data_IF_360064656755
#
_entry.id   IF_360064656755
#
_cell.length_a   1.000
_cell.length_b   1.000
_cell.length_c   1.000
_cell.angle_alpha   90.00
_cell.angle_beta   90.00
_cell.angle_gamma   90.00
#
_symmetry.space_group_name_H-M   'P 1'
#
loop_
_entity.id
_entity.type
_entity.pdbx_description
1 polymer ?
#
# COMPACT_ATOMS: atom_id res chain seq x y z
N UNK A 1 -49.25 -7.56 15.35
CA UNK A 1 -49.99 -6.50 13.88
C UNK A 1 -48.90 -5.77 14.26
N UNK A 2 -48.05 -5.11 12.95
CA UNK A 2 -47.28 -3.52 13.03
C UNK A 2 -47.06 -3.84 11.31
N UNK A 3 -47.33 -2.77 10.97
CA UNK A 3 -47.84 -2.79 9.58
C UNK A 3 -46.43 -1.89 8.56
N UNK A 4 -46.61 -2.72 7.32
CA UNK A 4 -45.64 -2.22 5.93
C UNK A 4 -45.36 -0.86 5.80
N UNK A 5 -44.42 0.01 5.79
CA UNK A 5 -44.43 0.98 5.05
C UNK A 5 -43.41 0.84 3.86
N UNK A 6 -44.50 1.25 2.46
CA UNK A 6 -43.79 1.21 1.15
C UNK A 6 -42.87 2.62 1.32
N UNK A 7 -41.47 2.09 0.58
CA UNK A 7 -40.86 3.40 -0.19
C UNK A 7 -40.86 3.50 -1.85
N UNK A 8 -41.51 4.27 -2.48
CA UNK A 8 -41.81 4.56 -3.18
C UNK A 8 -40.86 4.63 -4.44
N UNK A 9 -40.21 4.90 -5.34
CA UNK A 9 -39.04 4.77 -6.14
C UNK A 9 -39.77 5.62 -7.20
N UNK A 10 -38.76 6.98 -7.21
CA UNK A 10 -39.12 7.88 -8.73
C UNK A 10 -37.82 8.02 -8.95
N UNK A 11 -37.70 7.38 -10.34
CA UNK A 11 -36.72 7.61 -11.24
C UNK A 11 -37.02 8.78 -12.07
N UNK A 12 -35.79 9.84 -12.22
CA UNK A 12 -35.70 11.24 -12.68
C UNK A 12 -34.60 11.02 -13.86
N UNK A 13 -34.99 10.55 -15.26
CA UNK A 13 -34.43 11.52 -16.02
C UNK A 13 -33.30 12.39 -16.53
N UNK A 14 -32.40 11.50 -17.73
CA UNK A 14 -31.41 12.01 -18.55
C UNK A 14 -31.55 13.07 -19.55
N UNK A 15 -30.68 14.09 -19.54
CA UNK A 15 -30.77 15.06 -20.57
C UNK A 15 -30.22 14.29 -21.86
N UNK A 16 -30.89 14.84 -22.77
CA UNK A 16 -31.00 14.39 -24.26
C UNK A 16 -29.40 14.94 -24.41
N UNK A 17 -28.69 14.82 -25.70
CA UNK A 17 -27.79 15.64 -26.61
C UNK A 17 -28.33 16.53 -27.22
N UNK A 18 -27.87 17.32 -27.97
CA UNK A 18 -27.76 17.96 -28.67
C UNK A 18 -26.76 18.71 -29.41
N UNK A 19 -26.44 17.95 -30.83
CA UNK A 19 -25.81 18.31 -31.73
C UNK A 19 -24.44 19.82 -31.87
N UNK A 20 -23.79 19.70 -32.47
CA UNK A 20 -22.70 20.13 -33.83
C UNK A 20 -23.25 21.08 -34.57
N UNK A 21 -23.05 21.94 -34.92
CA UNK A 21 -22.09 22.13 -36.58
C UNK A 21 -21.18 23.16 -35.70
N UNK A 22 -20.02 22.35 -37.05
CA UNK A 22 -19.89 22.62 -38.35
C UNK A 22 -18.97 23.80 -38.73
N UNK A 23 -17.92 24.43 -39.12
CA UNK A 23 -17.01 25.42 -39.85
C UNK A 23 -16.85 26.60 -40.02
N UNK A 24 -15.64 27.44 -39.83
CA UNK A 24 -15.37 28.71 -40.55
C UNK A 24 -13.51 28.55 -40.45
N UNK A 25 -12.99 28.08 -41.14
CA UNK A 25 -12.16 28.62 -42.26
C UNK A 25 -11.22 29.36 -41.80
N UNK A 26 -9.99 29.25 -42.13
CA UNK A 26 -9.25 29.41 -42.80
C UNK A 26 -8.03 31.01 -42.23
N UNK A 27 -6.70 30.23 -42.87
CA UNK A 27 -5.74 31.69 -43.20
C UNK A 27 -5.58 32.45 -42.02
N UNK A 28 -4.48 32.86 -41.79
CA UNK A 28 -3.45 33.71 -41.68
C UNK A 28 -1.92 33.20 -40.83
N UNK A 29 -1.25 32.86 -41.87
CA UNK A 29 0.17 32.68 -41.92
C UNK A 29 1.00 34.17 -42.03
N UNK A 30 2.11 34.52 -41.49
CA UNK A 30 3.12 35.44 -42.10
C UNK A 30 4.55 34.93 -42.14
N UNK A 31 4.75 34.54 -43.17
CA UNK A 31 6.22 34.58 -43.51
C UNK A 31 7.17 35.69 -43.01
N UNK A 32 8.03 35.08 -42.18
CA UNK A 32 9.28 36.44 -42.09
C UNK A 32 10.60 35.78 -42.44
N UNK A 33 11.37 35.75 -43.16
CA UNK A 33 12.53 35.23 -42.70
C UNK A 33 13.38 36.06 -41.99
N UNK A 34 13.60 35.52 -40.68
CA UNK A 34 14.65 36.34 -40.09
C UNK A 34 16.23 35.34 -40.37
N UNK A 35 17.09 36.13 -40.84
CA UNK A 35 18.87 35.85 -41.06
C UNK A 35 18.85 35.32 -39.89
N UNK A 36 19.77 34.07 -39.34
CA UNK A 36 20.64 33.60 -38.55
C UNK A 36 21.70 34.60 -39.07
N UNK A 37 22.41 35.19 -38.22
CA UNK A 37 23.83 35.27 -38.35
C UNK A 37 24.13 34.74 -36.67
N UNK A 38 25.14 33.72 -37.27
CA UNK A 38 25.67 33.20 -36.17
C UNK A 38 27.01 33.12 -35.56
N UNK A 39 27.25 34.13 -34.52
CA UNK A 39 28.52 34.32 -34.26
C UNK A 39 28.64 35.48 -32.80
N UNK A 40 29.34 34.94 -31.96
CA UNK A 40 29.40 36.23 -30.48
C UNK A 40 28.30 35.64 -29.52
N UNK A 41 28.50 34.28 -29.20
CA UNK A 41 27.60 34.25 -27.66
C UNK A 41 28.58 32.69 -27.18
N UNK A 42 29.55 32.45 -27.68
CA UNK A 42 30.08 31.50 -26.85
C UNK A 42 31.11 31.96 -25.76
N UNK A 43 30.33 32.62 -24.95
CA UNK A 43 31.84 32.93 -23.73
C UNK A 43 30.96 32.93 -22.59
N UNK A 44 29.57 32.81 -22.36
CA UNK A 44 28.57 32.99 -21.08
C UNK A 44 28.21 31.63 -20.69
N UNK A 45 28.56 30.43 -20.53
CA UNK A 45 28.15 28.57 -20.10
C UNK A 45 29.40 28.29 -19.53
N UNK A 46 30.40 28.91 -19.27
CA UNK A 46 31.70 28.65 -18.71
C UNK A 46 31.79 28.51 -16.96
N UNK A 47 30.60 29.13 -16.42
CA UNK A 47 31.02 29.14 -14.76
C UNK A 47 29.23 28.60 -14.16
N UNK A 48 28.30 28.10 -15.09
CA UNK A 48 27.66 27.26 -13.94
C UNK A 48 27.50 25.45 -14.19
N UNK A 49 29.18 25.65 -14.07
CA UNK A 49 29.33 23.78 -13.13
C UNK A 49 29.98 24.22 -12.23
N UNK A 50 29.62 25.16 -11.23
CA UNK A 50 29.68 25.30 -10.05
C UNK A 50 28.95 23.62 -9.31
N UNK A 51 30.22 22.88 -9.19
CA UNK A 51 30.26 21.74 -8.02
C UNK A 51 29.54 22.03 -6.83
N UNK A 52 27.74 21.90 -7.25
CA UNK A 52 27.01 20.99 -6.64
C UNK A 52 27.90 19.56 -5.71
N UNK A 53 29.00 19.67 -5.40
CA UNK A 53 29.53 18.95 -3.71
C UNK A 53 27.95 18.83 -3.23
N UNK A 54 26.79 18.13 -3.55
CA UNK A 54 25.49 17.87 -2.44
C UNK A 54 26.54 17.19 -1.74
N UNK A 55 27.09 17.43 -0.35
CA UNK A 55 27.07 16.89 0.94
C UNK A 55 25.77 16.41 0.82
N UNK A 56 26.13 15.04 0.61
CA UNK A 56 25.28 14.07 0.69
C UNK A 56 24.57 14.06 2.43
N UNK A 57 23.50 14.88 2.98
CA UNK A 57 23.54 15.11 4.03
C UNK A 57 22.44 13.30 4.22
N UNK A 58 22.99 12.58 5.18
CA UNK A 58 23.21 11.28 5.50
C UNK A 58 21.24 11.15 5.55
N UNK A 59 20.85 10.79 4.21
CA UNK A 59 19.47 9.67 4.95
C UNK A 59 18.79 9.53 5.70
N UNK A 60 17.97 9.70 6.64
CA UNK A 60 17.44 9.41 7.45
C UNK A 60 17.32 7.80 7.66
N UNK A 61 17.60 7.01 8.82
CA UNK A 61 17.84 5.40 8.68
C UNK A 61 16.01 5.20 8.64
N UNK A 62 15.81 4.03 7.95
CA UNK A 62 15.01 3.37 7.81
C UNK A 62 14.06 3.39 8.76
N UNK A 63 14.73 2.64 9.76
CA UNK A 63 14.38 2.43 11.18
C UNK A 63 13.26 3.72 12.16
N UNK A 64 13.77 4.93 11.16
CA UNK A 64 13.14 6.18 12.11
C UNK A 64 12.08 6.43 10.76
N UNK A 65 12.52 6.29 10.06
CA UNK A 65 11.37 6.72 9.01
C UNK A 65 9.97 6.03 8.34
N UNK A 66 10.48 4.47 8.22
CA UNK A 66 9.32 3.75 8.59
C UNK A 66 8.23 4.28 9.64
N UNK A 67 8.46 3.78 10.55
CA UNK A 67 7.57 3.84 11.47
C UNK A 67 6.49 5.23 12.13
N UNK A 68 7.68 6.09 11.40
CA UNK A 68 7.08 7.44 11.52
C UNK A 68 6.06 7.94 10.30
N UNK A 69 6.16 7.52 9.50
CA UNK A 69 5.54 7.80 8.27
C UNK A 69 4.01 6.41 8.11
N UNK A 70 3.98 5.77 8.95
CA UNK A 70 2.87 4.57 8.79
C UNK A 70 2.08 5.30 10.18
N UNK A 71 2.63 5.82 11.43
CA UNK A 71 2.35 6.39 12.24
C UNK A 71 1.12 7.52 11.70
N UNK A 72 1.64 8.45 10.89
CA UNK A 72 1.18 9.70 10.73
C UNK A 72 0.11 9.55 9.48
N UNK A 73 0.44 8.38 8.63
CA UNK A 73 -0.57 7.96 7.65
C UNK A 73 -1.90 6.93 8.54
N UNK A 74 -1.42 6.60 9.38
CA UNK A 74 -2.43 5.59 11.03
C UNK A 74 -3.31 6.89 11.48
N UNK A 75 -3.18 7.55 11.39
CA UNK A 75 -3.37 8.94 12.25
C UNK A 75 -4.43 9.65 11.47
N UNK A 76 -4.18 9.57 9.84
CA UNK A 76 -4.73 10.53 8.86
C UNK A 76 -6.27 10.37 9.52
N UNK A 77 -7.57 11.64 8.88
CA UNK A 77 -8.43 11.58 9.09
C UNK A 77 -9.00 11.38 7.47
N UNK A 78 -9.60 10.67 7.26
CA UNK A 78 -9.61 10.19 6.15
C UNK A 78 -10.87 11.49 5.43
N UNK A 79 -11.72 12.04 6.06
CA UNK A 79 -12.53 12.75 5.79
C UNK A 79 -11.88 14.35 5.31
N UNK A 80 -10.86 14.36 5.76
CA UNK A 80 -9.77 15.55 4.89
C UNK A 80 -9.29 15.03 3.54
N UNK A 81 -9.75 14.28 2.50
CA UNK A 81 -9.10 13.90 1.46
C UNK A 81 -8.15 14.45 0.73
N UNK A 82 -7.98 15.74 0.90
CA UNK A 82 -7.50 16.37 -0.30
C UNK A 82 -5.93 16.55 0.62
N UNK A 83 -5.98 17.23 1.73
CA UNK A 83 -4.88 17.42 2.20
C UNK A 83 -3.88 15.65 3.33
N UNK A 84 -4.77 14.69 3.35
CA UNK A 84 -4.63 13.59 3.44
C UNK A 84 -3.51 12.75 1.77
N UNK A 85 -3.94 13.40 0.86
CA UNK A 85 -3.61 12.95 -0.72
C UNK A 85 -2.27 13.90 -0.92
N UNK A 86 -2.52 14.94 -0.49
CA UNK A 86 -0.99 15.73 -0.36
C UNK A 86 0.12 15.20 0.05
N UNK A 87 -0.68 14.90 1.64
CA UNK A 87 0.66 13.88 2.47
C UNK A 87 0.58 12.60 2.40
N UNK A 88 0.33 11.92 1.56
CA UNK A 88 0.77 10.50 0.87
C UNK A 88 1.57 10.56 -0.16
N UNK A 89 1.27 11.42 -0.85
CA UNK A 89 2.47 11.88 -2.13
C UNK A 89 3.83 11.94 -1.44
N UNK A 90 3.78 12.70 -0.36
CA UNK A 90 4.75 13.44 0.18
C UNK A 90 5.80 12.36 1.32
N UNK A 91 5.03 11.32 2.07
CA UNK A 91 4.77 9.81 1.87
C UNK A 91 6.04 9.08 1.32
N UNK A 92 5.17 9.52 -0.02
CA UNK A 92 5.77 7.87 -1.22
C UNK A 92 7.22 8.28 -1.18
N UNK A 93 7.25 9.91 -1.62
CA UNK A 93 8.33 10.57 -1.99
C UNK A 93 9.87 10.05 -0.92
N UNK A 94 9.41 10.73 0.30
CA UNK A 94 10.19 10.14 1.25
C UNK A 94 10.64 8.99 1.39
N UNK A 95 9.80 7.62 1.53
CA UNK A 95 9.85 6.14 1.48
C UNK A 95 10.80 6.05 0.27
N UNK A 96 10.24 6.62 -0.71
CA UNK A 96 11.46 6.03 -2.22
C UNK A 96 12.82 6.41 -1.91
N UNK A 97 12.81 7.79 -1.79
CA UNK A 97 14.10 8.26 -1.18
C UNK A 97 15.46 7.70 -0.42
N UNK A 98 14.73 6.96 0.91
CA UNK A 98 14.74 6.60 1.95
C UNK A 98 15.25 5.04 1.50
N UNK A 99 14.40 4.15 0.50
CA UNK A 99 14.78 3.30 0.21
C UNK A 99 16.28 3.26 -0.54
N UNK A 100 16.02 4.14 -1.89
CA UNK A 100 17.39 4.23 -2.44
C UNK A 100 18.86 4.59 -1.69
N UNK A 101 18.43 5.29 -0.53
CA UNK A 101 19.56 5.19 -0.29
C UNK A 101 20.22 4.05 0.53
N UNK A 102 19.07 3.17 1.18
CA UNK A 102 19.47 1.70 2.12
C UNK A 102 19.19 0.90 1.90
N UNK A 103 18.90 0.73 0.01
CA UNK A 103 18.65 -0.43 -0.74
C UNK A 103 18.05 -1.77 0.52
N UNK A 104 18.77 -2.74 0.65
CA UNK A 104 18.60 -3.87 1.00
C UNK A 104 18.10 -4.09 2.15
N UNK A 105 18.35 -2.83 3.58
CA UNK A 105 18.03 -2.92 4.77
C UNK A 105 16.73 -2.30 4.56
N UNK A 106 16.31 -1.17 3.56
CA UNK A 106 14.56 -0.66 3.90
C UNK A 106 13.64 -1.96 3.43
N UNK A 107 13.72 -2.73 2.99
CA UNK A 107 12.14 -3.46 3.01
C UNK A 107 11.96 -4.59 4.61
N UNK A 108 13.63 -4.64 5.02
CA UNK A 108 13.44 -5.32 6.48
C UNK A 108 13.19 -4.54 7.60
N UNK A 109 13.74 -3.19 7.48
CA UNK A 109 12.85 -1.90 8.30
C UNK A 109 11.46 -1.79 8.07
N UNK A 110 11.05 -1.96 6.98
CA UNK A 110 9.76 -1.38 6.62
C UNK A 110 8.87 -2.14 7.28
N UNK A 111 8.85 -3.69 6.79
CA UNK A 111 8.07 -5.08 7.55
C UNK A 111 8.08 -4.97 9.04
N UNK A 112 9.59 -4.35 9.60
CA UNK A 112 9.51 -4.37 11.46
C UNK A 112 8.72 -3.10 11.59
N UNK A 113 8.90 -2.12 11.01
CA UNK A 113 8.15 -0.58 11.25
C UNK A 113 6.49 -1.02 11.34
N UNK A 114 6.17 -1.67 10.11
CA UNK A 114 4.76 -2.15 9.53
C UNK A 114 4.28 -3.04 11.16
N UNK A 115 4.79 -4.09 11.57
CA UNK A 115 4.54 -4.53 12.70
C UNK A 115 4.42 -3.69 14.10
N UNK A 116 5.61 -3.00 14.20
CA UNK A 116 5.47 -2.14 15.86
C UNK A 116 4.18 -0.96 15.07
N UNK A 117 4.38 -0.57 14.44
CA UNK A 117 2.98 -0.06 14.38
C UNK A 117 1.47 -0.44 14.61
N UNK A 118 1.06 -1.66 14.19
CA UNK A 118 0.23 -2.61 14.17
C UNK A 118 0.27 -2.95 15.73
N UNK A 119 0.98 -3.20 16.78
CA UNK A 119 1.15 -3.31 17.53
C UNK A 119 1.00 -1.99 18.94
N UNK A 120 1.19 -1.17 18.27
CA UNK A 120 1.09 0.24 18.92
C UNK A 120 -0.54 0.27 18.99
N UNK A 121 -1.22 -0.33 18.04
CA UNK A 121 -3.10 0.08 17.94
C UNK A 121 -3.82 -0.46 19.79
N UNK A 122 -4.07 0.35 19.95
CA UNK A 122 -4.77 0.20 21.33
C UNK A 122 -6.07 -0.59 21.38
N UNK A 123 -6.08 -1.64 22.09
CA UNK A 123 -6.76 -2.75 21.56
C UNK A 123 -8.78 -2.53 22.33
N UNK A 124 -8.94 -1.21 23.17
CA UNK A 124 -10.09 -1.29 23.60
C UNK A 124 -11.17 -0.35 22.46
N UNK A 125 -10.52 -0.04 21.65
CA UNK A 125 -11.61 1.53 20.67
C UNK A 125 -11.71 0.70 19.55
N UNK A 126 -13.23 1.31 18.79
CA UNK A 126 -13.28 1.54 17.30
C UNK A 126 -12.22 2.00 16.34
N UNK A 127 -11.79 2.61 16.89
CA UNK A 127 -10.15 3.86 16.37
C UNK A 127 -9.16 2.95 15.71
N UNK A 128 -9.01 1.61 16.14
CA UNK A 128 -7.99 0.60 15.60
C UNK A 128 -8.59 -0.13 14.02
N UNK A 129 -9.49 -0.49 13.85
CA UNK A 129 -10.31 -0.53 12.72
C UNK A 129 -9.71 0.95 11.85
N UNK A 130 -10.17 1.84 12.28
CA UNK A 130 -10.24 3.40 11.21
C UNK A 130 -8.63 2.88 10.56
N UNK A 131 -7.90 2.89 11.80
CA UNK A 131 -6.00 3.16 11.54
C UNK A 131 -5.78 1.88 10.49
N UNK A 132 -6.11 0.44 10.60
CA UNK A 132 -5.82 -0.66 10.14
C UNK A 132 -6.23 -0.04 8.92
N UNK A 133 -7.67 0.21 8.26
CA UNK A 133 -8.11 0.56 6.99
C UNK A 133 -7.11 1.97 6.30
N UNK A 134 -7.06 2.92 7.36
CA UNK A 134 -6.12 4.10 6.42
C UNK A 134 -4.68 3.44 5.66
N UNK A 135 -3.77 2.83 6.91
CA UNK A 135 -3.08 2.46 6.51
C UNK A 135 -3.31 1.03 5.32
N UNK A 136 -4.03 0.11 5.60
CA UNK A 136 -4.19 -0.74 4.37
C UNK A 136 -4.69 0.30 3.09
N UNK A 137 -5.54 1.13 2.84
CA UNK A 137 -5.56 2.01 2.02
C UNK A 137 -3.85 2.76 1.48
N UNK A 138 -3.37 2.92 2.16
CA UNK A 138 -2.39 3.54 1.67
C UNK A 138 -1.10 2.85 1.48
N UNK A 139 -1.13 1.63 1.80
CA UNK A 139 -0.10 0.16 1.24
C UNK A 139 -0.50 -0.11 0.43
N UNK A 140 -1.84 -0.29 -0.21
CA UNK A 140 -2.10 -0.57 -1.42
C UNK A 140 -1.96 0.50 -2.76
N UNK A 141 -2.26 1.57 -2.45
CA UNK A 141 -1.65 2.44 -3.45
C UNK A 141 0.04 2.68 -3.15
N UNK A 142 0.56 2.80 -2.21
CA UNK A 142 2.54 2.55 -2.50
C UNK A 142 2.44 1.19 -3.00
N UNK A 143 2.51 0.36 -2.82
CA UNK A 143 2.53 -0.99 -3.50
C UNK A 143 2.01 -1.09 -5.26
N UNK A 144 1.01 -0.56 -5.62
CA UNK A 144 -0.09 -0.68 -7.00
C UNK A 144 -0.59 0.41 -7.43
N UNK A 145 -0.76 1.17 -7.06
CA UNK A 145 -0.91 2.51 -7.54
C UNK A 145 -0.94 3.19 -8.31
N UNK A 146 -2.09 3.34 -9.47
CA UNK A 146 -1.77 3.89 -10.93
C UNK A 146 -0.90 5.29 -10.99
N UNK A 147 -1.25 6.43 -9.73
CA UNK A 147 -0.55 7.31 -9.56
C UNK A 147 0.86 7.05 -8.96
N UNK A 148 1.83 7.55 -10.52
CA UNK A 148 3.35 7.77 -9.91
C UNK A 148 3.81 8.28 -9.22
N UNK A 149 3.08 9.40 -8.53
CA UNK A 149 3.68 10.47 -7.67
C UNK A 149 3.58 9.03 -5.87
N UNK A 150 2.47 8.32 -5.97
CA UNK A 150 1.99 7.38 -4.51
C UNK A 150 2.85 5.94 -5.02
N UNK A 151 2.95 5.53 -5.71
CA UNK A 151 3.15 4.06 -5.98
C UNK A 151 5.39 3.65 -6.16
N UNK A 152 5.19 3.03 -5.43
CA UNK A 152 6.90 3.46 -5.16
C UNK A 152 7.66 1.83 -5.82
N UNK A 153 8.10 2.30 -7.23
CA UNK A 153 9.50 1.16 -7.49
C UNK A 153 10.52 1.94 -7.61
N UNK A 154 11.64 0.75 -7.44
CA UNK A 154 13.04 1.34 -8.13
C UNK A 154 13.35 0.55 -8.89
N UNK A 155 13.54 1.08 -9.73
CA UNK A 155 13.76 0.23 -11.18
C UNK A 155 12.68 -0.05 -12.06
N UNK A 156 12.98 -1.89 -11.50
CA UNK A 156 11.99 -2.55 -12.39
C UNK A 156 11.33 -3.37 -10.79
N UNK A 157 12.00 -3.02 -9.43
CA UNK A 157 11.57 -3.40 -8.75
C UNK A 157 10.34 -3.62 -7.80
N UNK A 158 9.42 -3.75 -7.88
CA UNK A 158 8.19 -3.39 -6.88
C UNK A 158 8.33 -3.34 -5.68
N UNK A 159 8.07 -2.91 -4.53
CA UNK A 159 8.37 -2.70 -3.19
C UNK A 159 7.70 -3.84 -2.25
N UNK A 160 6.47 -4.09 -3.05
CA UNK A 160 6.05 -5.09 -2.24
C UNK A 160 6.16 -6.98 -1.66
N UNK A 161 7.14 -6.46 -3.51
CA UNK A 161 7.29 -8.12 -3.37
C UNK A 161 8.80 -8.07 -2.60
N UNK A 162 9.32 -7.45 -1.73
CA UNK A 162 10.31 -7.37 -1.09
C UNK A 162 9.65 -7.16 0.74
N UNK A 163 9.10 -6.75 0.65
CA UNK A 163 8.53 -5.95 1.64
C UNK A 163 7.12 -7.52 2.43
N UNK A 164 6.23 -8.21 1.37
CA UNK A 164 5.82 -8.78 2.01
C UNK A 164 6.46 -10.25 2.43
N UNK A 165 7.48 -10.72 1.69
CA UNK A 165 8.62 -11.63 1.96
C UNK A 165 9.27 -11.46 3.38
N UNK A 166 9.53 -10.16 3.89
CA UNK A 166 10.48 -9.97 5.02
C UNK A 166 8.82 -9.75 6.13
N UNK A 167 8.42 -9.61 5.89
CA UNK A 167 6.85 -9.66 6.88
C UNK A 167 6.65 -11.64 7.30
N UNK A 168 6.53 -11.79 6.10
CA UNK A 168 6.54 -13.21 6.41
C UNK A 168 7.42 -14.11 6.66
N UNK A 169 8.68 -13.48 7.27
CA UNK A 169 10.06 -14.44 7.80
C UNK A 169 9.91 -13.87 9.16
N UNK A 170 8.77 -12.39 9.75
CA UNK A 170 8.99 -12.42 10.87
C UNK A 170 7.71 -13.16 11.47
N UNK A 171 6.76 -12.74 10.89
CA UNK A 171 5.62 -13.63 11.73
C UNK A 171 5.16 -14.79 11.63
N UNK A 172 6.27 -15.42 10.62
CA UNK A 172 6.23 -17.42 10.32
C UNK A 172 7.62 -17.77 11.10
N UNK A 173 8.17 -16.91 11.89
CA UNK A 173 9.11 -17.59 12.97
C UNK A 173 8.65 -18.15 13.97
N UNK A 174 9.55 -19.48 14.40
CA UNK A 174 9.10 -20.32 15.17
C UNK A 174 9.99 -20.34 16.55
N UNK A 175 10.52 -18.64 16.71
CA UNK A 175 11.27 -18.61 18.05
C UNK A 175 10.86 -19.14 18.53
N UNK A 176 11.41 -18.88 20.13
CA UNK A 176 11.64 -19.95 21.68
C UNK A 176 9.82 -19.81 22.02
N UNK A 177 9.49 -18.24 21.71
CA UNK A 177 7.99 -17.71 22.55
C UNK A 177 6.72 -17.75 21.42
N UNK A 178 7.07 -18.43 20.12
CA UNK A 178 5.73 -18.33 18.92
C UNK A 178 4.99 -18.66 19.49
N UNK A 179 3.96 -19.50 20.43
CA UNK A 179 3.06 -19.77 20.95
C UNK A 179 2.51 -18.70 22.09
N UNK A 180 3.62 -17.51 22.38
CA UNK A 180 2.87 -16.69 23.67
C UNK A 180 1.76 -15.99 23.08
N UNK A 181 0.67 -15.08 23.82
CA UNK A 181 -0.35 -14.52 23.75
C UNK A 181 0.14 -13.16 22.85
N UNK A 182 1.38 -12.58 23.09
CA UNK A 182 1.73 -11.42 22.59
C UNK A 182 1.79 -11.90 21.00
N UNK A 183 2.53 -12.89 20.51
CA UNK A 183 3.06 -13.32 19.28
C UNK A 183 1.58 -13.92 18.61
N UNK A 184 0.77 -14.53 19.09
CA UNK A 184 0.12 -14.68 18.41
C UNK A 184 -1.31 -13.60 18.16
N UNK A 185 -0.93 -12.43 18.74
CA UNK A 185 -1.81 -11.42 18.58
C UNK A 185 -1.11 -10.55 17.74
N UNK A 186 0.19 -10.31 17.53
CA UNK A 186 0.86 -10.13 16.40
C UNK A 186 0.39 -10.43 15.17
N UNK A 187 0.39 -11.66 15.09
CA UNK A 187 -0.35 -12.67 14.24
C UNK A 187 -1.56 -12.09 13.75
N UNK A 188 -2.52 -11.45 14.54
CA UNK A 188 -3.90 -11.29 14.15
C UNK A 188 -3.89 -10.30 13.55
N UNK A 189 -3.42 -9.13 14.20
CA UNK A 189 -3.17 -7.89 13.64
C UNK A 189 -2.53 -7.84 12.18
N UNK A 190 -1.44 -8.35 12.23
CA UNK A 190 -1.08 -8.38 10.85
C UNK A 190 -1.65 -9.46 9.48
N UNK A 191 -2.50 -10.24 10.33
CA UNK A 191 -3.68 -10.92 9.65
C UNK A 191 -5.01 -9.95 9.39
N UNK A 192 -5.10 -8.78 9.99
CA UNK A 192 -6.38 -8.16 9.73
C UNK A 192 -5.76 -6.88 8.53
N UNK A 193 -4.50 -6.50 9.34
CA UNK A 193 -4.13 -5.33 8.00
C UNK A 193 -3.75 -6.57 6.19
N UNK A 194 -3.52 -7.63 6.50
CA UNK A 194 -3.32 -8.23 4.57
C UNK A 194 -4.92 -8.70 4.40
N UNK A 195 -5.86 -8.85 5.01
CA UNK A 195 -7.19 -8.93 4.78
C UNK A 195 -7.99 -7.77 4.34
N UNK A 196 -7.35 -6.31 5.25
CA UNK A 196 -7.82 -5.05 4.61
C UNK A 196 -6.85 -4.66 3.33
N UNK A 197 -5.66 -5.18 3.01
CA UNK A 197 -5.22 -4.73 1.76
C UNK A 197 -5.91 -5.43 0.68
N UNK A 198 -6.19 -6.74 1.00
CA UNK A 198 -7.16 -7.50 -0.17
C UNK A 198 -8.46 -7.28 -0.78
N UNK A 199 -8.78 -6.86 0.43
CA UNK A 199 -10.42 -6.25 0.38
C UNK A 199 -10.94 -5.10 -0.48
N UNK A 200 -9.33 -3.96 0.18
CA UNK A 200 -9.45 -2.67 -0.68
C UNK A 200 -8.95 -2.94 -1.79
N UNK A 201 -8.22 -3.14 -2.16
CA UNK A 201 -7.36 -4.04 -3.68
C UNK A 201 -8.41 -4.33 -4.74
N UNK A 202 -9.43 -5.16 -4.26
CA UNK A 202 -10.50 -5.75 -5.01
C UNK A 202 -11.53 -4.82 -5.02
N UNK A 203 -11.65 -3.76 -3.87
CA UNK A 203 -12.74 -2.85 -4.54
C UNK A 203 -12.16 -1.65 -5.28
N UNK A 204 -10.92 -1.53 -4.99
CA UNK A 204 -10.20 -0.33 -5.36
C UNK A 204 -10.24 -0.54 -7.10
N UNK A 205 -10.15 -1.95 -7.81
CA UNK A 205 -10.17 -2.38 -9.09
C UNK A 205 -11.34 -1.82 -9.56
N UNK A 206 -12.57 -1.99 -9.29
CA UNK A 206 -13.90 -1.52 -9.95
C UNK A 206 -14.62 -0.13 -9.58
N UNK A 207 -13.65 0.38 -8.59
CA UNK A 207 -14.68 1.55 -7.88
C UNK A 207 -13.18 2.65 -7.54
N UNK A 208 -13.01 4.16 -7.77
CA UNK A 208 -12.42 5.00 -6.85
C UNK A 208 -12.26 4.37 -5.51
N UNK A 209 -11.03 3.99 -5.07
CA UNK A 209 -11.21 4.56 -3.68
C UNK A 209 -11.60 5.38 -2.89
N UNK A 210 -12.30 4.72 -1.86
CA UNK A 210 -12.88 6.30 -1.11
C UNK A 210 -12.51 7.05 0.03
N UNK A 211 -11.42 6.47 0.21
CA UNK A 211 -10.38 7.33 0.75
C UNK A 211 -9.22 8.09 0.37
N UNK A 212 -9.19 7.93 -0.74
CA UNK A 212 -7.79 8.87 -2.19
C UNK A 212 -8.58 9.10 -3.36
N UNK A 213 -9.69 8.79 -3.69
CA UNK A 213 -10.51 9.01 -4.81
C UNK A 213 -9.39 8.77 -6.25
N UNK A 214 -9.18 7.44 -5.99
CA UNK A 214 -7.99 6.80 -7.00
C UNK A 214 -8.38 5.34 -7.28
N UNK A 215 -8.01 5.18 -8.84
CA UNK A 215 -7.95 4.02 -9.40
C UNK A 215 -6.81 2.80 -9.13
N UNK A 216 -7.17 1.53 -8.66
CA UNK A 216 -5.75 0.89 -8.59
C UNK A 216 -5.58 0.26 -10.19
N UNK A 217 -3.76 -0.27 -10.36
CA UNK A 217 -2.95 -0.80 -11.01
C UNK A 217 -3.96 -1.66 -12.35
N UNK A 218 -3.90 -2.47 -12.74
CA UNK A 218 -3.85 -3.92 -13.67
C UNK A 218 -2.97 -4.93 -12.52
N UNK A 219 -1.90 -4.43 -12.13
CA UNK A 219 -1.26 -5.36 -10.82
C UNK A 219 -1.91 -5.35 -9.83
N UNK A 220 -3.03 -5.24 -9.50
CA UNK A 220 -3.32 -5.73 -8.23
C UNK A 220 -4.18 -6.76 -7.57
N UNK A 221 -4.15 -7.83 -8.82
CA UNK A 221 -4.44 -9.41 -8.89
C UNK A 221 -3.10 -9.70 -8.24
N UNK A 222 -1.57 -8.95 -8.44
CA UNK A 222 -0.89 -9.91 -7.93
C UNK A 222 -0.17 -9.52 -6.50
N UNK A 223 -0.64 -8.79 -5.66
CA UNK A 223 -0.57 -7.97 -5.00
C UNK A 223 -1.54 -8.76 -3.73
N UNK A 224 -3.03 -8.72 -4.08
CA UNK A 224 -3.79 -9.63 -3.48
C UNK A 224 -3.54 -10.37 -3.52
N UNK A 225 -3.71 -11.33 -4.40
CA UNK A 225 -3.12 -13.03 -4.41
C UNK A 225 -1.88 -13.36 -3.19
N UNK A 226 -0.92 -12.55 -2.95
CA UNK A 226 0.11 -12.46 -2.09
C UNK A 226 -0.14 -11.99 -0.50
N UNK A 227 -1.42 -11.09 -0.45
CA UNK A 227 -1.48 -10.77 0.88
C UNK A 227 -2.64 -11.62 1.30
N UNK A 228 -3.31 -12.69 0.38
CA UNK A 228 -3.74 -13.82 1.00
C UNK A 228 -2.77 -14.81 1.42
N UNK A 229 -2.30 -15.12 0.21
CA UNK A 229 -1.64 -16.66 0.67
C UNK A 229 -0.74 -16.18 2.03
N UNK A 230 -0.20 -15.31 2.35
CA UNK A 230 0.57 -14.93 3.38
C UNK A 230 -0.48 -14.67 5.12
N UNK A 231 -1.26 -14.09 4.48
CA UNK A 231 -2.93 -14.37 5.36
C UNK A 231 -2.71 -15.60 6.02
N UNK A 232 -3.46 -16.70 4.89
CA UNK A 232 -3.61 -17.48 5.12
C UNK A 232 -2.50 -18.54 5.75
N UNK A 233 -1.13 -18.20 5.38
CA UNK A 233 0.35 -19.02 6.33
C UNK A 233 -0.11 -18.71 7.93
N UNK A 234 -0.05 -17.42 7.82
CA UNK A 234 0.15 -16.68 9.68
C UNK A 234 -1.19 -17.07 10.29
N UNK A 235 -2.30 -17.24 9.74
CA UNK A 235 -3.57 -17.67 10.25
C UNK A 235 -3.31 -19.39 10.36
N UNK A 236 -3.21 -20.24 9.82
CA UNK A 236 -2.68 -21.01 9.49
C UNK A 236 -1.81 -21.63 11.16
N UNK A 237 -0.79 -20.55 11.13
CA UNK A 237 0.15 -20.61 12.39
C UNK A 237 -0.10 -20.32 13.30
N UNK A 238 -1.27 -19.47 13.46
CA UNK A 238 -2.03 -18.75 14.71
C UNK A 238 -2.80 -19.88 15.10
N UNK A 239 -3.40 -20.46 14.55
CA UNK A 239 -4.58 -21.80 14.84
C UNK A 239 -3.29 -23.00 15.43
N UNK A 240 -2.36 -23.19 15.35
CA UNK A 240 -1.31 -23.87 15.66
C UNK A 240 -0.87 -23.79 16.98
N UNK A 241 -0.33 -22.12 16.97
CA UNK A 241 -0.50 -21.83 18.35
C UNK A 241 -0.81 -22.02 19.35
N UNK A 242 -2.50 -21.87 19.74
CA UNK A 242 -3.61 -21.68 20.36
C UNK A 242 -3.85 -23.20 20.37
N UNK A 243 -4.04 -24.20 19.79
CA UNK A 243 -4.33 -25.76 19.74
C UNK A 243 -3.25 -26.58 21.34
N UNK A 244 -4.17 -26.27 22.59
CA UNK A 244 -3.47 -27.12 23.61
C UNK A 244 -3.15 -28.66 22.57
N UNK A 245 -1.43 -28.98 23.17
CA UNK A 245 -0.40 -29.78 23.29
C UNK A 245 -1.30 -31.33 22.87
N UNK A 246 -2.23 -31.73 24.45
CA UNK A 246 -2.51 -32.86 24.48
C UNK A 246 -3.95 -33.53 23.05
N UNK A 247 -4.19 -32.34 22.79
CA UNK A 247 -5.34 -32.68 21.27
C UNK A 247 -3.98 -32.66 19.91
N UNK A 248 -3.06 -31.83 20.28
CA UNK A 248 -2.37 -31.78 18.86
C UNK A 248 -2.18 -33.77 18.69
N UNK A 249 -0.87 -34.64 20.09
CA UNK A 249 -0.85 -35.60 19.71
C UNK A 249 -1.91 -36.21 19.39
N UNK A 250 -3.11 -36.80 19.82
CA UNK A 250 -3.99 -37.40 19.38
C UNK A 250 -4.59 -37.08 17.91
N UNK A 251 -4.49 -35.85 17.47
CA UNK A 251 -4.96 -35.93 15.91
C UNK A 251 -3.68 -36.64 15.07
N UNK A 252 -2.26 -36.46 15.68
CA UNK A 252 -1.47 -37.54 14.62
C UNK A 252 -0.92 -38.66 15.08
N UNK A 253 -1.76 -39.13 15.87
CA UNK A 253 -1.75 -40.87 16.42
C UNK A 253 -3.54 -41.17 15.85
N UNK A 254 -4.21 -40.00 15.49
CA UNK A 254 -5.39 -40.93 14.97
C UNK A 254 -5.15 -40.88 13.09
N UNK A 255 -4.15 -40.16 12.60
CA UNK A 255 -3.47 -40.09 10.87
C UNK A 255 -3.21 -41.28 11.22
N UNK A 256 -1.65 -41.64 12.00
CA UNK A 256 -1.22 -42.76 11.63
C UNK A 256 -2.06 -43.92 12.37
N UNK A 257 -3.29 -43.88 12.88
CA UNK A 257 -3.90 -45.22 12.55
C UNK A 257 -4.68 -45.39 11.22
N UNK A 258 -4.97 -44.44 10.86
CA UNK A 258 -5.92 -44.47 9.65
C UNK A 258 -4.98 -44.51 8.63
N UNK A 259 -4.12 -44.55 8.17
CA UNK A 259 -2.84 -45.02 7.28
C UNK A 259 -2.26 -46.43 7.43
N UNK A 260 -2.62 -47.32 8.54
CA UNK A 260 -2.41 -48.73 9.20
C UNK A 260 -3.37 -49.37 8.95
N UNK A 261 -4.47 -49.17 8.62
CA UNK A 261 -5.62 -49.54 8.10
C UNK A 261 -5.83 -50.16 6.22
N UNK A 262 -5.06 -49.27 5.36
CA UNK A 262 -5.18 -49.32 4.28
C UNK A 262 -4.30 -49.88 4.31
N UNK A 263 -3.31 -51.06 4.06
CA UNK A 263 -2.16 -51.98 3.86
C UNK A 263 -2.40 -53.13 4.54
#
# INVERSE_FOLDING_TARGET
MGVFSAMKRTLSKSPKQDNVPEKLEKDMAPDLPVKVQPEETSQLEKNFHSEKTLEKKAAASPSVVVPWILNEVSECDISELFDCRVQMKVHAARLLDCWRAHEAEFPRAFARGLLQVLQGFDQDNAGSSKKIKSLACFLVHLFDGKDSAVHIRNGKEELWTLVLPELGRIELDRGKDWTSNAESRSREETSELLTAIGNHGRTCVVQTCALCGEQLGRHSNSLVDAAYELQNKIYKMNVQARTPRKKATELETEEALTLKIVF
#
